data_IF_722663583555
#
_entry.id   IF_722663583555
#
_cell.length_a   1.000
_cell.length_b   1.000
_cell.length_c   1.000
_cell.angle_alpha   90.00
_cell.angle_beta   90.00
_cell.angle_gamma   90.00
#
_symmetry.space_group_name_H-M   'P 1'
#
loop_
_entity.id
_entity.type
_entity.pdbx_description
1 polymer ?
#
# COMPACT_ATOMS: atom_id res chain seq x y z
N UNK A 1 10.14 -8.92 10.25
CA UNK A 1 9.78 -8.41 11.34
C UNK A 1 8.18 -7.34 10.73
N UNK A 2 7.34 -7.55 11.39
CA UNK A 2 5.87 -6.67 10.39
C UNK A 2 5.82 -5.32 10.68
N UNK A 3 6.40 -5.14 9.59
CA UNK A 3 6.62 -3.52 9.64
C UNK A 3 5.12 -2.98 9.44
N UNK A 4 3.89 -3.73 9.38
CA UNK A 4 2.74 -2.86 9.80
C UNK A 4 2.39 -2.42 10.95
N UNK A 5 3.18 -1.91 11.71
CA UNK A 5 3.20 -1.58 13.22
C UNK A 5 3.77 -0.14 13.27
N UNK A 6 4.43 0.31 12.75
CA UNK A 6 4.96 1.50 12.93
C UNK A 6 4.08 2.80 13.51
N UNK A 7 2.82 2.48 13.25
CA UNK A 7 1.82 4.14 13.90
C UNK A 7 0.49 3.31 14.34
N UNK A 8 0.65 2.20 15.52
CA UNK A 8 -0.29 1.77 16.26
C UNK A 8 -0.25 2.03 17.91
N UNK A 9 -0.47 3.21 18.38
CA UNK A 9 -0.32 3.65 19.99
C UNK A 9 -1.82 3.99 19.94
N UNK A 10 -2.59 2.92 20.91
CA UNK A 10 -3.43 2.93 21.76
C UNK A 10 -4.64 2.59 21.79
N UNK A 11 -4.93 1.34 22.65
CA UNK A 11 -6.57 1.12 23.06
C UNK A 11 -6.66 -0.09 23.04
N UNK A 12 -6.62 -0.71 24.29
CA UNK A 12 -6.58 -1.61 24.86
C UNK A 12 -7.89 -2.05 25.90
N UNK A 13 -8.76 -3.20 25.58
CA UNK A 13 -9.20 -4.38 26.80
C UNK A 13 -10.65 -4.84 26.69
N UNK A 14 -10.69 -6.43 26.04
CA UNK A 14 -11.24 -7.13 26.98
C UNK A 14 -12.79 -7.32 27.23
N UNK A 15 -13.24 -8.34 26.67
CA UNK A 15 -13.85 -9.49 27.31
C UNK A 15 -15.37 -9.49 27.37
N UNK A 16 -16.43 -10.26 26.71
CA UNK A 16 -17.99 -10.58 27.57
C UNK A 16 -18.40 -10.74 26.28
N UNK A 17 -19.05 -12.20 26.65
CA UNK A 17 -20.07 -13.23 25.43
C UNK A 17 -21.54 -12.51 25.80
N UNK A 18 -22.86 -12.32 25.13
CA UNK A 18 -23.58 -13.20 24.99
C UNK A 18 -24.66 -12.74 23.59
N UNK A 19 -25.63 -13.61 23.47
CA UNK A 19 -26.95 -13.81 23.25
C UNK A 19 -27.30 -12.37 22.05
N UNK A 20 -28.04 -13.24 20.78
CA UNK A 20 -29.58 -12.86 20.46
C UNK A 20 -29.55 -12.38 19.06
N UNK A 21 -30.38 -12.65 18.30
CA UNK A 21 -31.25 -12.43 17.39
C UNK A 21 -31.58 -10.88 16.94
N UNK A 22 -31.38 -10.70 15.87
CA UNK A 22 -32.02 -9.44 14.59
C UNK A 22 -31.63 -8.39 14.90
N UNK A 23 -31.14 -7.35 14.26
CA UNK A 23 -31.64 -5.77 13.80
C UNK A 23 -30.82 -5.89 12.22
N UNK A 24 -31.40 -5.13 11.38
CA UNK A 24 -30.74 -4.74 9.96
C UNK A 24 -29.34 -4.14 9.84
N UNK A 25 -28.38 -4.54 9.63
CA UNK A 25 -27.22 -4.05 9.42
C UNK A 25 -27.93 -2.87 8.34
N UNK A 26 -27.94 -1.70 7.87
CA UNK A 26 -27.62 -0.70 7.66
C UNK A 26 -25.75 -0.61 7.53
N UNK A 27 -25.70 -1.30 6.52
CA UNK A 27 -24.32 -1.42 6.22
C UNK A 27 -24.39 0.04 5.30
N UNK A 28 -24.05 1.50 5.49
CA UNK A 28 -24.06 2.18 4.80
C UNK A 28 -23.30 1.21 3.34
N UNK A 29 -23.97 1.92 2.36
CA UNK A 29 -23.04 1.02 1.17
C UNK A 29 -22.10 1.54 1.23
N UNK A 30 -20.56 1.21 1.11
CA UNK A 30 -19.32 1.37 0.73
C UNK A 30 -19.46 2.18 -0.34
N UNK A 31 -19.43 3.70 -0.32
CA UNK A 31 -18.98 4.14 -1.69
C UNK A 31 -18.25 4.29 -2.70
N UNK A 32 -17.33 3.46 -2.25
CA UNK A 32 -16.03 3.14 -2.95
C UNK A 32 -16.11 1.82 -3.89
N UNK A 33 -17.34 1.30 -3.17
CA UNK A 33 -17.76 -0.15 -4.33
C UNK A 33 -18.33 0.78 -5.54
N UNK A 34 -18.89 1.69 -5.83
CA UNK A 34 -19.73 2.32 -7.13
C UNK A 34 -19.19 3.19 -8.19
N UNK A 35 -17.95 3.07 -7.53
CA UNK A 35 -16.62 4.54 -8.35
C UNK A 35 -16.34 3.36 -9.67
N UNK A 36 -16.02 3.79 -10.93
CA UNK A 36 -15.86 3.45 -12.19
C UNK A 36 -14.04 2.75 -11.42
N UNK A 37 -13.26 1.87 -12.47
CA UNK A 37 -11.85 1.92 -11.84
C UNK A 37 -11.03 2.48 -12.71
N UNK A 38 -10.92 3.69 -13.23
CA UNK A 38 -10.33 4.58 -13.82
C UNK A 38 -10.26 5.74 -12.63
N UNK A 39 -11.89 6.14 -11.73
CA UNK A 39 -11.37 6.89 -10.94
C UNK A 39 -10.84 5.97 -9.96
N UNK A 40 -10.91 5.32 -9.21
CA UNK A 40 -9.76 4.68 -8.28
C UNK A 40 -8.65 4.52 -8.55
N UNK A 41 -8.13 4.28 -9.99
CA UNK A 41 -6.81 4.58 -10.20
C UNK A 41 -5.88 5.59 -10.11
N UNK A 42 -6.84 7.24 -10.47
CA UNK A 42 -6.53 8.25 -10.09
C UNK A 42 -6.16 8.65 -8.99
N UNK A 43 -7.60 8.47 -7.98
CA UNK A 43 -7.00 8.29 -6.52
C UNK A 43 -6.32 7.32 -6.12
N UNK A 44 -5.55 6.40 -6.44
CA UNK A 44 -4.67 5.53 -5.85
C UNK A 44 -2.90 6.42 -6.14
N UNK A 45 -3.38 6.66 -7.89
CA UNK A 45 -2.27 7.29 -8.17
C UNK A 45 -1.68 8.87 -7.40
N UNK A 46 -2.74 9.58 -6.78
CA UNK A 46 -2.11 10.57 -5.96
C UNK A 46 -1.83 9.94 -4.46
N UNK A 47 -1.95 8.38 -4.12
CA UNK A 47 -1.33 8.18 -2.54
C UNK A 47 0.02 8.04 -2.99
N UNK A 48 0.71 7.90 -1.68
CA UNK A 48 2.17 7.69 -1.39
C UNK A 48 2.20 5.89 -1.27
N UNK A 49 3.27 5.36 -1.18
CA UNK A 49 3.84 3.90 -1.28
C UNK A 49 3.07 3.51 -0.14
N UNK A 50 3.14 4.41 1.08
CA UNK A 50 2.75 3.60 2.12
C UNK A 50 1.61 4.10 2.48
N UNK A 51 0.72 4.76 1.99
CA UNK A 51 -0.75 4.65 1.86
C UNK A 51 -1.25 3.43 1.22
N UNK A 52 -0.84 3.45 0.24
CA UNK A 52 -1.38 2.41 -1.21
C UNK A 52 -1.22 0.50 -0.10
N UNK A 53 -0.17 0.91 0.39
CA UNK A 53 0.00 -0.67 1.23
C UNK A 53 -0.15 -1.02 2.68
N UNK A 54 -0.74 0.21 3.27
CA UNK A 54 -1.09 0.15 4.60
C UNK A 54 -2.81 0.33 4.70
N UNK A 55 -3.33 1.17 4.14
CA UNK A 55 -4.55 1.67 4.22
C UNK A 55 -5.30 1.75 3.01
N UNK A 56 -4.99 1.96 1.53
CA UNK A 56 -5.90 2.16 0.19
C UNK A 56 -6.13 0.77 -0.35
N UNK A 57 -4.87 -0.34 0.31
CA UNK A 57 -5.56 -2.36 -0.22
C UNK A 57 -6.93 -2.48 1.05
N UNK A 58 -7.07 -1.98 1.83
CA UNK A 58 -7.86 -2.10 3.12
C UNK A 58 -9.47 -1.43 2.70
N UNK A 59 -9.51 -0.84 2.44
CA UNK A 59 -11.31 -0.23 1.52
C UNK A 59 -11.65 -1.10 1.60
N UNK A 60 -11.80 -1.45 0.12
CA UNK A 60 -12.59 -2.22 -0.26
C UNK A 60 -11.94 -4.18 -1.61
N UNK A 61 -12.43 -4.93 -1.67
CA UNK A 61 -12.17 -5.40 -2.62
C UNK A 61 -11.36 -5.06 -4.24
N UNK A 62 -12.10 -4.54 -4.52
CA UNK A 62 -11.78 -3.50 -5.72
C UNK A 62 -10.57 -2.74 -5.65
N UNK A 63 -10.70 -1.72 -4.38
CA UNK A 63 -9.24 -1.30 -4.02
C UNK A 63 -8.22 -2.28 -4.03
N UNK A 64 -8.20 -3.41 -3.21
CA UNK A 64 -7.07 -4.34 -2.93
C UNK A 64 -6.71 -4.88 -4.17
N UNK A 65 -7.28 -5.32 -5.24
CA UNK A 65 -7.32 -5.93 -6.65
C UNK A 65 -6.51 -5.08 -7.23
N UNK A 66 -6.36 -3.46 -7.29
CA UNK A 66 -6.07 -2.71 -7.80
C UNK A 66 -4.55 -2.56 -7.32
N UNK A 67 -4.87 -2.10 -6.12
CA UNK A 67 -3.50 -1.74 -5.74
C UNK A 67 -2.24 -2.89 -5.36
N UNK A 68 -2.97 -4.67 -5.73
CA UNK A 68 -1.75 -6.12 -5.72
C UNK A 68 -1.44 -6.23 -7.03
N UNK A 69 -2.66 -6.00 -8.10
CA UNK A 69 -2.41 -6.98 -9.35
C UNK A 69 -2.42 -5.85 -10.98
N UNK A 70 -2.36 -4.50 -10.39
CA UNK A 70 -2.10 -3.51 -11.42
C UNK A 70 -0.69 -3.24 -11.58
N UNK A 71 0.06 -3.27 -12.16
CA UNK A 71 1.40 -2.82 -12.23
C UNK A 71 1.60 -1.43 -13.26
N UNK A 72 0.64 -1.32 -13.49
CA UNK A 72 0.42 0.24 -13.95
C UNK A 72 0.39 1.52 -12.98
N UNK A 73 -0.21 0.77 -11.67
CA UNK A 73 -0.22 1.58 -10.28
C UNK A 73 1.16 1.67 -9.94
N UNK A 74 2.31 1.24 -9.99
CA UNK A 74 3.70 0.46 -9.43
C UNK A 74 4.57 1.60 -9.92
N UNK A 75 3.91 2.29 -11.32
CA UNK A 75 5.13 2.63 -12.27
C UNK A 75 5.74 3.90 -11.59
N UNK A 76 5.57 4.65 -10.47
CA UNK A 76 5.58 5.53 -10.27
C UNK A 76 5.55 5.65 -8.70
N UNK A 77 6.79 5.65 -8.15
CA UNK A 77 6.96 4.82 -6.62
C UNK A 77 7.65 5.96 -5.51
N UNK A 78 6.84 6.71 -5.04
CA UNK A 78 7.10 8.21 -3.97
C UNK A 78 7.34 7.72 -2.72
N UNK A 79 8.69 7.55 -2.10
CA UNK A 79 8.91 7.37 -0.85
C UNK A 79 9.81 8.63 -0.12
N UNK A 80 9.37 9.26 -0.38
CA UNK A 80 10.09 10.82 -0.08
C UNK A 80 9.32 11.20 1.08
N UNK A 81 9.99 11.64 2.24
CA UNK A 81 9.71 12.38 3.48
C UNK A 81 9.05 10.88 4.17
N UNK A 82 9.02 9.79 4.28
CA UNK A 82 8.59 8.65 5.00
C UNK A 82 8.74 8.73 6.34
N UNK A 83 8.43 8.27 7.28
CA UNK A 83 9.19 8.41 8.55
C UNK A 83 8.85 6.73 9.12
N UNK A 84 10.05 6.44 9.56
CA UNK A 84 9.97 5.15 10.01
C UNK A 84 11.19 4.81 9.96
N UNK A 85 11.36 3.04 10.29
CA UNK A 85 13.03 2.40 10.38
C UNK A 85 13.57 2.00 9.06
N UNK A 86 14.53 2.21 8.78
CA UNK A 86 15.24 1.94 7.38
C UNK A 86 14.80 0.72 6.97
N UNK A 87 14.81 -0.05 7.42
CA UNK A 87 14.40 -1.73 7.33
C UNK A 87 12.88 -1.97 6.69
N UNK A 88 12.38 -1.03 7.52
CA UNK A 88 10.39 -1.07 7.07
C UNK A 88 10.76 -0.62 5.61
N UNK A 89 11.31 0.84 5.15
CA UNK A 89 11.03 1.67 4.43
C UNK A 89 11.65 0.90 2.77
N UNK A 90 12.95 -0.20 3.23
CA UNK A 90 13.69 -1.05 2.33
C UNK A 90 12.66 -1.63 1.95
N UNK A 91 11.98 -2.37 3.21
CA UNK A 91 10.75 -3.61 2.38
C UNK A 91 9.71 -3.03 2.17
N UNK A 92 9.13 -2.29 1.84
CA UNK A 92 8.16 -1.18 1.17
C UNK A 92 8.66 -1.12 -0.25
N UNK A 93 9.83 -0.40 -0.23
CA UNK A 93 10.32 -0.20 -1.56
C UNK A 93 10.31 -1.26 -2.57
N UNK A 94 10.73 -2.90 -1.70
CA UNK A 94 10.96 -4.03 -2.58
C UNK A 94 9.73 -4.32 -2.86
N UNK A 95 8.55 -4.15 -1.91
CA UNK A 95 6.95 -4.73 -2.43
C UNK A 95 6.70 -3.54 -3.52
N UNK A 96 6.87 -2.61 -3.14
CA UNK A 96 6.27 -1.61 -4.64
C UNK A 96 7.35 -2.08 -5.93
N UNK A 97 8.50 -2.34 -5.89
CA UNK A 97 9.79 -2.59 -7.15
C UNK A 97 8.80 -3.93 -7.59
N UNK A 98 8.65 -4.93 -6.92
CA UNK A 98 7.62 -6.15 -7.31
C UNK A 98 6.53 -6.61 -7.96
N UNK A 99 5.80 -5.68 -7.66
CA UNK A 99 4.08 -5.28 -8.05
C UNK A 99 4.15 -4.13 -8.88
N UNK A 100 5.57 -3.14 -9.24
CA UNK A 100 5.83 -2.81 -11.26
C UNK A 100 6.09 -4.21 -12.12
N UNK A 101 6.02 -4.86 -11.61
CA UNK A 101 6.21 -6.31 -12.56
C UNK A 101 7.61 -5.87 -13.86
N UNK A 102 8.42 -4.77 -13.86
CA UNK A 102 9.64 -4.22 -14.71
C UNK A 102 8.53 -3.11 -14.90
N UNK A 103 7.67 -2.98 -14.84
CA UNK A 103 6.71 -1.59 -15.07
C UNK A 103 7.22 -0.34 -14.89
N UNK A 104 8.14 -0.36 -13.78
CA UNK A 104 8.57 0.77 -12.71
C UNK A 104 9.32 1.97 -13.86
N UNK A 105 8.73 3.21 -13.57
CA UNK A 105 9.46 4.20 -14.59
C UNK A 105 10.24 5.25 -13.95
N UNK A 106 9.96 5.47 -13.13
CA UNK A 106 10.04 6.72 -12.00
C UNK A 106 10.45 5.86 -10.56
N UNK A 107 11.13 6.49 -9.75
CA UNK A 107 11.25 6.24 -8.30
C UNK A 107 12.01 7.32 -7.55
N UNK A 108 11.46 7.58 -6.46
CA UNK A 108 11.98 8.71 -5.45
C UNK A 108 12.36 7.90 -3.83
N UNK A 109 13.49 7.74 -3.65
CA UNK A 109 14.18 7.28 -2.54
C UNK A 109 14.55 8.28 -1.21
N UNK A 110 14.22 8.70 0.10
CA UNK A 110 15.21 9.95 0.30
C UNK A 110 15.78 8.76 1.94
N UNK A 111 16.96 9.48 2.33
CA UNK A 111 17.90 8.84 3.47
C UNK A 111 17.64 7.45 4.19
N UNK A 112 16.89 6.56 3.42
CA UNK A 112 17.02 5.37 3.49
C UNK A 112 17.72 4.19 2.68
N UNK A 113 18.45 5.07 1.21
CA UNK A 113 18.57 3.81 -0.29
C UNK A 113 20.12 3.13 0.43
N UNK A 114 20.29 1.87 0.23
CA UNK A 114 21.43 1.21 0.23
C UNK A 114 21.74 0.63 -0.56
N UNK A 115 23.48 0.13 -1.18
CA UNK A 115 23.58 -0.04 -2.27
C UNK A 115 22.71 -1.20 -2.91
N UNK A 116 22.83 -2.52 -1.39
CA UNK A 116 21.73 -3.48 -2.03
C UNK A 116 20.63 -2.95 -2.93
N UNK A 117 19.63 -2.42 -2.01
CA UNK A 117 18.38 -1.75 -2.66
C UNK A 117 18.43 -0.96 -4.19
N UNK A 118 19.63 -0.37 -4.04
CA UNK A 118 19.69 0.15 -5.37
C UNK A 118 19.67 -0.93 -6.65
N UNK A 119 20.93 -1.87 -5.67
CA UNK A 119 21.35 -2.94 -7.41
C UNK A 119 19.86 -3.70 -7.60
N UNK A 120 19.21 -3.89 -6.61
CA UNK A 120 17.74 -4.85 -7.00
C UNK A 120 16.85 -3.97 -7.44
N UNK A 121 16.99 -2.50 -7.25
CA UNK A 121 15.94 -2.10 -7.88
C UNK A 121 16.26 -2.12 -9.77
N UNK A 122 17.74 -2.11 -9.60
CA UNK A 122 18.36 -1.90 -10.67
C UNK A 122 18.12 -3.35 -11.78
N UNK A 123 18.20 -4.36 -11.37
CA UNK A 123 17.68 -5.69 -11.81
C UNK A 123 16.38 -5.85 -11.76
N UNK A 124 15.59 -5.16 -11.36
CA UNK A 124 14.17 -5.69 -11.46
C UNK A 124 13.49 -4.77 -12.54
N UNK A 125 14.23 -3.92 -13.13
CA UNK A 125 13.60 -2.75 -13.70
C UNK A 125 14.76 -2.44 -15.17
N UNK A 126 14.38 -3.31 -16.16
CA UNK A 126 15.41 -3.49 -17.09
C UNK A 126 15.30 -2.58 -18.41
N UNK A 127 14.32 -1.66 -17.83
CA UNK A 127 14.08 -0.74 -18.56
C UNK A 127 14.47 0.77 -17.80
N UNK A 128 14.88 0.64 -17.15
CA UNK A 128 15.55 2.07 -15.85
C UNK A 128 17.10 1.51 -15.93
N UNK A 129 17.71 1.77 -17.29
CA UNK A 129 19.40 2.06 -17.81
C UNK A 129 19.42 3.15 -18.21
#
# INVERSE_FOLDING_TARGET
>A
MDCSNTHLMKGTTSGGSEDGESSNSCTRPNRFLELPEDVIRDILRRLGVEEILVNAQRVCSSWRKMCKDDPSMWRFIDMKRLGGEDECLEVMCAEAVDRSQGQLTEIHIDHFATDKLLDYISESTPLVR
#
